data_IF_273814642514
#
_entry.id   IF_273814642514
#
_cell.length_a   1.000
_cell.length_b   1.000
_cell.length_c   1.000
_cell.angle_alpha   90.00
_cell.angle_beta   90.00
_cell.angle_gamma   90.00
#
_symmetry.space_group_name_H-M   'P 1'
#
loop_
_entity.id
_entity.type
_entity.pdbx_description
1 polymer ?
#
# COMPACT_ATOMS: atom_id res chain seq x y z
N UNK A 1 -25.65 -34.54 19.62
CA UNK A 1 -24.24 -35.31 19.67
C UNK A 1 -23.96 -35.22 18.30
N UNK A 2 -23.92 -36.08 17.74
CA UNK A 2 -23.57 -35.75 15.90
C UNK A 2 -24.10 -34.41 16.06
N UNK A 3 -25.25 -34.70 15.53
CA UNK A 3 -26.49 -32.97 15.21
C UNK A 3 -26.23 -32.09 15.73
N UNK A 4 -25.58 -32.15 17.09
CA UNK A 4 -24.72 -30.60 17.49
C UNK A 4 -23.70 -30.50 16.79
N UNK A 5 -22.57 -31.20 16.95
CA UNK A 5 -21.45 -31.61 16.33
C UNK A 5 -21.12 -31.16 15.24
N UNK A 6 -21.93 -31.47 14.24
CA UNK A 6 -22.25 -31.37 12.14
C UNK A 6 -23.03 -29.83 12.73
N UNK A 7 -23.76 -29.39 13.68
CA UNK A 7 -24.28 -28.07 13.54
C UNK A 7 -23.34 -26.94 13.70
N UNK A 8 -21.78 -27.65 14.48
CA UNK A 8 -21.17 -26.45 14.80
C UNK A 8 -20.03 -26.62 14.01
N UNK A 9 -19.93 -27.74 12.72
CA UNK A 9 -18.85 -27.45 12.32
C UNK A 9 -19.52 -27.72 10.45
N UNK A 10 -20.54 -27.89 10.20
CA UNK A 10 -20.82 -27.71 8.99
C UNK A 10 -21.48 -26.46 8.27
N UNK A 11 -20.80 -26.29 7.35
CA UNK A 11 -21.47 -24.79 6.78
C UNK A 11 -21.54 -25.53 5.26
N UNK A 12 -22.93 -25.35 4.77
CA UNK A 12 -23.42 -25.32 3.37
C UNK A 12 -22.46 -25.09 2.19
N UNK A 13 -22.38 -25.42 1.46
CA UNK A 13 -21.45 -25.14 0.11
C UNK A 13 -22.03 -23.54 -0.25
N UNK A 14 -23.06 -23.57 -0.14
CA UNK A 14 -24.11 -22.12 -1.05
C UNK A 14 -23.84 -21.08 0.10
N UNK A 15 -23.64 -21.14 1.72
CA UNK A 15 -23.16 -20.36 2.47
C UNK A 15 -21.86 -19.61 2.40
N UNK A 16 -20.99 -20.49 2.02
CA UNK A 16 -19.69 -20.51 1.49
C UNK A 16 -19.92 -19.57 0.60
N UNK A 17 -20.60 -19.43 -0.63
CA UNK A 17 -20.64 -18.50 -1.74
C UNK A 17 -21.31 -17.03 -1.69
N UNK A 18 -21.87 -17.48 -0.61
CA UNK A 18 -22.75 -16.06 0.07
C UNK A 18 -22.29 -15.33 1.04
N UNK A 19 -21.36 -16.08 2.05
CA UNK A 19 -20.94 -15.08 3.26
C UNK A 19 -19.81 -14.42 2.37
N UNK A 20 -19.95 -12.87 3.35
CA UNK A 20 -19.02 -12.03 2.94
C UNK A 20 -17.98 -12.33 3.27
N UNK A 21 -16.88 -12.44 2.06
CA UNK A 21 -15.32 -13.08 1.93
C UNK A 21 -14.63 -12.51 2.93
N UNK A 22 -14.79 -12.58 4.46
CA UNK A 22 -13.76 -12.14 5.65
C UNK A 22 -12.43 -12.79 4.93
N UNK A 23 -12.59 -13.87 4.43
CA UNK A 23 -10.54 -15.09 3.70
C UNK A 23 -10.16 -13.86 3.02
N UNK A 24 -11.29 -13.24 2.23
CA UNK A 24 -10.51 -12.57 1.12
C UNK A 24 -10.21 -11.44 1.55
N UNK A 25 -10.65 -10.56 2.74
CA UNK A 25 -9.93 -9.83 3.25
C UNK A 25 -8.54 -9.88 3.69
N UNK A 26 -8.17 -10.92 3.93
CA UNK A 26 -7.21 -10.99 4.77
C UNK A 26 -5.42 -10.99 3.60
N UNK A 27 -4.20 -10.31 3.90
CA UNK A 27 -3.43 -10.70 2.55
C UNK A 27 -2.25 -10.48 3.99
N UNK A 28 -1.20 -11.58 3.41
CA UNK A 28 -0.10 -11.73 4.18
C UNK A 28 0.84 -11.08 3.76
N UNK A 29 1.47 -9.81 4.62
CA UNK A 29 2.79 -9.73 4.12
C UNK A 29 3.84 -10.02 5.01
N UNK A 30 4.98 -10.19 4.20
CA UNK A 30 6.40 -11.25 3.84
C UNK A 30 7.07 -9.60 4.93
N UNK A 31 7.81 -11.22 5.66
CA UNK A 31 8.50 -10.68 6.72
C UNK A 31 10.19 -10.33 6.07
N UNK A 32 10.53 -10.66 4.69
CA UNK A 32 11.79 -10.57 4.40
C UNK A 32 11.06 -10.35 3.15
N UNK A 33 12.41 -9.52 2.36
CA UNK A 33 12.22 -8.91 1.01
C UNK A 33 12.36 -10.30 0.53
N UNK A 34 11.98 -9.41 -0.83
CA UNK A 34 11.54 -10.53 -1.90
C UNK A 34 12.73 -10.76 -2.97
N UNK A 35 13.29 -12.01 -2.92
CA UNK A 35 14.05 -12.47 -4.23
C UNK A 35 14.01 -12.28 -5.32
N UNK A 36 14.25 -11.49 -5.95
CA UNK A 36 13.83 -11.49 -7.42
C UNK A 36 12.45 -10.40 -7.35
N UNK A 37 12.04 -9.76 -6.59
CA UNK A 37 10.85 -9.07 -7.05
C UNK A 37 11.81 -7.73 -7.09
N UNK A 38 10.55 -6.55 -8.04
CA UNK A 38 10.94 -5.42 -8.08
C UNK A 38 11.18 -4.48 -6.79
N UNK A 39 11.71 -3.73 -6.25
CA UNK A 39 11.54 -3.18 -5.27
C UNK A 39 11.28 -1.70 -5.64
N UNK A 40 9.85 -1.15 -4.97
CA UNK A 40 9.52 0.05 -5.27
C UNK A 40 9.40 1.13 -4.44
N UNK A 41 10.59 2.35 -4.44
CA UNK A 41 10.02 3.04 -3.38
C UNK A 41 9.37 4.27 -3.58
N UNK A 42 8.84 4.43 -2.78
CA UNK A 42 7.14 5.30 -3.06
C UNK A 42 7.58 6.15 -1.74
N UNK A 43 6.37 7.40 -2.17
CA UNK A 43 6.59 9.04 -1.02
C UNK A 43 5.47 9.69 -2.01
N UNK A 44 5.28 10.39 -1.25
CA UNK A 44 4.41 11.40 -1.51
C UNK A 44 4.15 12.53 -0.61
N UNK A 45 3.57 13.81 -1.47
CA UNK A 45 3.87 15.23 -0.43
C UNK A 45 3.06 16.06 -1.44
N UNK A 46 2.33 16.69 0.01
CA UNK A 46 1.20 17.49 -0.58
C UNK A 46 1.29 19.14 0.35
N UNK A 47 0.98 19.83 -0.34
CA UNK A 47 0.88 21.38 0.27
C UNK A 47 -0.51 21.60 1.03
N UNK A 48 -0.22 21.85 1.98
CA UNK A 48 -1.21 21.93 2.99
C UNK A 48 -2.58 23.41 2.71
N UNK A 49 -1.74 24.25 2.11
CA UNK A 49 -1.90 25.48 1.36
C UNK A 49 -3.00 25.14 0.53
N UNK A 50 -2.22 24.85 -0.63
CA UNK A 50 -3.04 24.42 -1.55
C UNK A 50 -3.42 23.45 -2.10
N UNK A 51 -3.16 22.49 -0.96
CA UNK A 51 -4.15 21.20 -1.20
C UNK A 51 -3.75 20.14 -2.65
N UNK A 52 -2.45 21.01 -3.08
CA UNK A 52 -2.09 20.04 -4.26
C UNK A 52 -0.64 19.12 -3.75
N UNK A 53 -0.80 17.83 -4.52
CA UNK A 53 0.18 17.00 -3.86
C UNK A 53 0.68 16.26 -5.15
N UNK A 54 1.63 15.53 -4.88
CA UNK A 54 2.47 14.47 -5.92
C UNK A 54 2.33 12.96 -4.67
N UNK A 55 2.43 11.98 -5.91
CA UNK A 55 2.74 10.66 -5.38
C UNK A 55 3.62 9.83 -6.19
N UNK A 56 4.17 9.01 -5.82
CA UNK A 56 5.10 8.56 -7.06
C UNK A 56 6.02 7.56 -6.64
N UNK A 57 7.20 6.58 -7.77
CA UNK A 57 7.79 5.75 -7.03
C UNK A 57 8.80 5.84 -8.14
N UNK A 58 10.32 5.47 -7.23
CA UNK A 58 10.77 4.85 -8.19
C UNK A 58 11.25 3.22 -7.70
N UNK A 59 11.88 2.78 -8.61
CA UNK A 59 12.12 1.49 -8.75
C UNK A 59 13.82 0.92 -9.15
N UNK A 60 14.26 -0.19 -8.47
CA UNK A 60 15.72 -0.73 -8.35
C UNK A 60 15.91 -0.96 -9.95
N UNK A 61 14.60 -1.00 -10.62
CA UNK A 61 15.00 -1.62 -11.67
C UNK A 61 14.59 -0.62 -12.60
N UNK A 62 14.71 0.67 -12.12
CA UNK A 62 15.11 1.87 -13.05
C UNK A 62 13.55 2.81 -13.68
N UNK A 63 12.37 2.10 -13.01
CA UNK A 63 11.50 2.55 -13.32
C UNK A 63 10.71 3.71 -12.71
N UNK A 64 9.89 4.72 -12.66
CA UNK A 64 9.37 6.01 -11.89
C UNK A 64 8.42 6.17 -12.83
N UNK A 65 7.20 6.76 -11.86
CA UNK A 65 6.15 7.26 -11.88
C UNK A 65 5.80 8.30 -11.45
N UNK A 66 5.56 9.61 -11.35
CA UNK A 66 4.38 10.73 -10.49
C UNK A 66 3.76 11.46 -11.17
N UNK A 67 2.38 11.09 -9.90
CA UNK A 67 1.03 11.92 -10.46
C UNK A 67 0.50 12.96 -9.91
N UNK A 68 0.09 13.92 -10.31
CA UNK A 68 0.22 15.17 -9.71
C UNK A 68 -1.63 14.50 -9.55
N UNK A 69 -1.61 15.39 -7.47
CA UNK A 69 -3.43 15.15 -7.24
C UNK A 69 -3.77 16.70 -6.82
N UNK A 70 -4.72 16.96 -6.80
CA UNK A 70 -5.41 17.78 -5.86
C UNK A 70 -6.29 17.50 -5.20
N UNK A 71 -6.48 18.67 -4.30
CA UNK A 71 -7.49 18.43 -3.21
C UNK A 71 -6.93 17.58 -2.09
N UNK A 72 -5.53 16.76 -1.61
CA UNK A 72 -5.22 16.25 -1.11
C UNK A 72 -4.52 16.55 0.00
N UNK A 73 -3.89 15.58 1.07
CA UNK A 73 -3.12 15.45 2.24
C UNK A 73 -2.18 15.02 1.91
N UNK A 74 -0.90 15.21 2.85
CA UNK A 74 0.15 14.29 2.85
C UNK A 74 0.06 12.79 2.59
N UNK A 75 -0.66 12.68 3.58
CA UNK A 75 -1.20 11.36 4.41
C UNK A 75 -2.11 10.68 3.16
N UNK A 76 -2.88 11.25 2.78
CA UNK A 76 -3.40 10.42 0.93
C UNK A 76 -2.37 10.66 0.25
N UNK A 77 -1.23 11.13 0.17
CA UNK A 77 -0.33 11.17 -1.15
C UNK A 77 0.24 9.85 -1.09
N UNK A 78 0.57 9.45 0.23
CA UNK A 78 1.61 8.66 0.64
C UNK A 78 0.87 6.95 0.70
N UNK A 79 -0.52 7.12 0.58
CA UNK A 79 -1.00 5.85 0.43
C UNK A 79 -0.96 6.02 -0.98
N UNK A 80 -1.33 6.58 -2.12
CA UNK A 80 -1.57 6.90 -3.20
C UNK A 80 -0.25 6.21 -3.97
N UNK A 81 0.60 6.48 -3.34
CA UNK A 81 2.04 6.30 -3.67
C UNK A 81 2.17 4.64 -3.90
N UNK A 82 1.51 4.34 -2.86
CA UNK A 82 1.72 2.25 -2.37
C UNK A 82 0.88 2.02 -3.55
N UNK A 83 -0.58 2.89 -3.47
CA UNK A 83 -1.44 1.99 -4.75
C UNK A 83 -0.54 2.41 -5.91
N UNK A 84 -0.35 3.06 -6.50
CA UNK A 84 0.72 3.40 -7.50
C UNK A 84 1.39 2.39 -7.89
N UNK A 85 2.24 1.98 -6.90
CA UNK A 85 3.08 0.94 -6.69
C UNK A 85 2.83 -0.29 -6.80
N UNK A 86 1.24 -1.24 -6.35
CA UNK A 86 0.67 -1.96 -6.74
C UNK A 86 0.15 -2.49 -7.82
N UNK A 87 -0.41 -1.18 -8.62
CA UNK A 87 -1.20 -1.14 -9.92
C UNK A 87 -0.18 -1.44 -10.62
N UNK A 88 1.16 -0.87 -10.41
CA UNK A 88 1.94 -1.17 -11.61
C UNK A 88 3.16 -2.28 -11.55
N UNK A 89 3.42 -2.82 -10.28
CA UNK A 89 3.99 -3.92 -9.81
C UNK A 89 3.53 -5.83 -10.68
N UNK A 90 4.21 -6.61 -10.80
CA UNK A 90 4.10 -8.36 -10.77
C UNK A 90 3.45 -8.16 -9.37
N UNK A 91 3.11 -9.98 -9.36
CA UNK A 91 2.01 -10.84 -8.17
C UNK A 91 3.51 -10.53 -7.17
N UNK A 92 4.05 -10.14 -7.30
CA UNK A 92 5.29 -10.18 -6.12
C UNK A 92 5.94 -9.04 -5.90
N UNK A 93 6.50 -8.10 -5.00
CA UNK A 93 6.64 -6.99 -4.72
C UNK A 93 7.14 -6.71 -3.53
N UNK A 94 8.30 -5.85 -3.59
CA UNK A 94 8.90 -5.16 -2.30
C UNK A 94 8.22 -3.45 -2.49
N UNK A 95 7.54 -3.11 -1.34
CA UNK A 95 7.66 -1.77 -1.28
C UNK A 95 8.38 -0.93 -0.18
N UNK A 96 9.05 0.23 -0.36
CA UNK A 96 9.74 0.60 0.72
C UNK A 96 9.23 2.02 1.39
N UNK A 97 8.25 2.46 1.75
CA UNK A 97 8.05 3.54 2.08
C UNK A 97 8.59 4.52 3.20
N UNK A 98 8.66 5.85 3.80
CA UNK A 98 8.88 6.11 4.94
C UNK A 98 8.05 6.80 5.78
N UNK A 99 6.65 6.39 5.42
CA UNK A 99 5.52 7.22 5.77
C UNK A 99 4.79 5.77 7.02
N UNK A 100 5.05 6.23 8.38
CA UNK A 100 4.68 5.24 9.25
C UNK A 100 3.07 5.22 9.32
N UNK A 101 2.66 6.49 8.93
CA UNK A 101 1.09 6.25 8.91
C UNK A 101 0.53 5.27 7.86
N UNK A 102 1.04 4.61 6.55
CA UNK A 102 1.13 4.46 5.77
C UNK A 102 1.22 2.86 5.96
N UNK A 103 2.27 2.42 6.79
CA UNK A 103 2.63 1.09 7.14
C UNK A 103 1.44 0.46 8.42
N UNK A 104 1.40 1.64 8.79
CA UNK A 104 0.32 1.09 10.44
C UNK A 104 -0.94 0.95 9.49
N UNK A 105 -1.39 1.51 8.72
CA UNK A 105 -3.15 1.37 8.44
C UNK A 105 -2.81 0.32 7.45
N UNK A 106 -1.66 -0.25 6.83
CA UNK A 106 -1.82 -1.47 6.12
C UNK A 106 -1.82 -2.81 7.11
N UNK A 107 -0.67 -2.40 7.94
CA UNK A 107 -0.24 -3.58 8.97
C UNK A 107 -1.50 -3.93 10.15
N UNK A 108 -2.24 -3.41 9.94
CA UNK A 108 -3.70 -3.26 10.64
C UNK A 108 -4.41 -4.16 10.33
N UNK A 109 -4.75 -4.15 9.24
CA UNK A 109 -5.37 -5.38 7.93
C UNK A 109 -7.00 -4.72 8.44
N UNK A 110 -7.18 -3.46 8.31
CA UNK A 110 -8.97 -3.59 8.16
C UNK A 110 -9.62 -3.90 7.02
N UNK A 111 -10.59 -4.58 8.03
CA UNK A 111 -11.71 -4.98 7.28
C UNK A 111 -12.20 -4.44 6.58
N UNK A 112 -12.60 -3.07 6.59
CA UNK A 112 -13.51 -2.13 5.94
C UNK A 112 -13.04 -0.82 6.33
N UNK A 113 -12.59 0.31 5.57
CA UNK A 113 -12.63 1.29 5.45
C UNK A 113 -13.44 2.86 4.50
N UNK A 114 -13.30 3.67 5.78
CA UNK A 114 -14.19 4.36 5.16
C UNK A 114 -13.72 5.30 4.11
N UNK A 115 -12.33 4.92 3.68
CA UNK A 115 -11.06 5.58 3.19
C UNK A 115 -11.15 4.84 1.72
N UNK A 116 -11.92 5.09 0.47
CA UNK A 116 -12.07 4.39 -0.87
C UNK A 116 -10.35 4.25 -1.21
N UNK A 117 -9.59 4.77 -0.82
CA UNK A 117 -8.24 4.82 -1.21
C UNK A 117 -7.45 3.58 -0.63
N UNK A 118 -8.02 3.61 0.75
CA UNK A 118 -7.40 2.10 1.68
C UNK A 118 -8.05 0.81 1.12
N UNK A 119 -8.73 0.51 0.72
CA UNK A 119 -10.04 -0.14 0.02
C UNK A 119 -9.61 -0.70 -0.67
N UNK A 120 -8.93 0.25 -1.85
CA UNK A 120 -8.80 -0.13 -3.22
C UNK A 120 -7.15 -1.09 -2.98
N UNK A 121 -6.05 -0.11 -1.85
CA UNK A 121 -5.06 -0.75 -1.57
C UNK A 121 -5.17 -2.73 -1.07
N UNK A 122 -6.30 -2.31 -0.32
CA UNK A 122 -6.66 -3.42 0.60
C UNK A 122 -7.19 -4.18 -0.73
N UNK A 123 -7.61 -3.74 -1.73
CA UNK A 123 -7.69 -5.06 -3.08
C UNK A 123 -6.65 -4.89 -3.54
N UNK A 124 -5.98 -4.56 -4.13
CA UNK A 124 -4.52 -5.04 -4.45
C UNK A 124 -3.70 -5.59 -3.97
N UNK A 125 -3.65 -5.74 -2.63
CA UNK A 125 -2.69 -6.38 -1.89
C UNK A 125 -3.04 -8.09 -1.71
N UNK A 126 -4.42 -8.10 -2.18
CA UNK A 126 -5.40 -9.29 -1.60
C UNK A 126 -5.07 -9.94 -2.68
N UNK A 127 -4.89 -9.14 -4.56
CA UNK A 127 -4.17 -9.94 -5.66
C UNK A 127 -3.16 -10.24 -5.62
N UNK A 128 -2.47 -9.69 -4.83
CA UNK A 128 -0.88 -9.91 -5.00
C UNK A 128 -0.51 -11.66 -4.38
N UNK A 129 0.97 -12.32 -4.35
CA UNK A 129 0.94 -13.92 -4.34
C UNK A 129 1.94 -13.28 -3.17
N UNK A 130 2.46 -11.99 -3.24
CA UNK A 130 3.44 -12.05 -1.77
C UNK A 130 3.88 -10.34 -2.21
N UNK A 131 3.90 -9.72 -1.28
CA UNK A 131 3.99 -8.23 -0.91
C UNK A 131 5.15 -8.10 0.39
N UNK A 132 6.37 -7.67 0.46
CA UNK A 132 7.08 -7.28 1.30
C UNK A 132 6.93 -5.36 1.60
N UNK A 133 6.71 -4.98 2.55
CA UNK A 133 5.96 -3.71 2.97
C UNK A 133 7.45 -3.14 3.76
N UNK A 134 8.22 -2.25 3.63
CA UNK A 134 9.14 -1.59 4.97
C UNK A 134 8.87 -0.12 4.98
N UNK A 135 8.90 0.40 6.19
CA UNK A 135 9.35 1.61 6.48
C UNK A 135 11.22 1.56 6.93
N UNK A 136 11.29 3.15 6.24
CA UNK A 136 12.58 3.87 6.13
C UNK A 136 12.72 4.79 6.88
N UNK A 137 13.38 5.40 7.47
CA UNK A 137 13.30 6.78 8.08
C UNK A 137 13.40 7.54 6.70
N UNK A 138 12.48 8.87 6.76
CA UNK A 138 12.94 9.84 5.48
C UNK A 138 13.96 11.01 5.88
N UNK A 139 15.06 10.76 4.58
CA UNK A 139 15.78 11.96 4.83
C UNK A 139 17.26 11.30 5.74
N UNK A 140 17.12 9.79 5.77
CA UNK A 140 18.53 9.64 5.84
C UNK A 140 19.65 8.71 5.10
N UNK A 141 19.76 9.49 3.81
CA UNK A 141 20.78 9.15 3.19
C UNK A 141 20.15 7.63 2.12
N UNK A 142 19.02 6.91 1.67
CA UNK A 142 18.44 5.97 1.41
C UNK A 142 18.24 6.21 0.23
N UNK A 143 19.38 5.84 -0.83
CA UNK A 143 19.32 5.97 -2.16
C UNK A 143 17.57 6.25 -3.10
N UNK A 144 16.67 5.42 -2.95
CA UNK A 144 15.62 4.98 -3.44
C UNK A 144 15.12 6.33 -2.98
N UNK A 145 14.89 6.14 -1.50
CA UNK A 145 13.97 6.95 -0.54
C UNK A 145 14.09 8.43 -0.88
N UNK A 146 15.31 8.84 -1.16
CA UNK A 146 15.65 10.19 -1.36
C UNK A 146 15.47 10.54 -2.98
N UNK A 147 15.39 9.71 -3.82
CA UNK A 147 14.99 9.81 -5.26
C UNK A 147 13.28 10.37 -5.56
N UNK A 148 12.95 9.56 -4.97
CA UNK A 148 11.64 9.90 -4.78
C UNK A 148 10.80 10.62 -4.45
N UNK A 149 11.28 10.94 -2.95
CA UNK A 149 11.42 12.53 -2.66
C UNK A 149 11.83 13.49 -3.09
N UNK A 150 12.76 13.78 -3.61
CA UNK A 150 12.83 14.64 -4.81
C UNK A 150 12.03 14.67 -6.29
N UNK A 151 11.39 13.65 -6.50
CA UNK A 151 10.62 13.87 -7.52
C UNK A 151 9.20 14.45 -6.93
N UNK A 152 8.29 13.85 -5.91
CA UNK A 152 7.26 14.25 -5.50
C UNK A 152 7.31 15.36 -4.70
N UNK A 153 8.52 15.80 -3.92
CA UNK A 153 8.75 17.85 -3.73
C UNK A 153 8.17 18.15 -4.15
N UNK A 154 9.38 18.23 -5.82
CA UNK A 154 9.05 19.15 -6.75
C UNK A 154 7.72 19.93 -6.87
N UNK A 155 7.89 21.47 -6.89
CA UNK A 155 6.89 22.41 -6.42
C UNK A 155 5.53 22.32 -5.94
N UNK A 156 6.14 21.01 -5.09
CA UNK A 156 5.01 21.09 -4.05
C UNK A 156 5.54 21.40 -2.67
N UNK A 157 6.83 20.93 -2.00
CA UNK A 157 7.08 21.25 -0.82
C UNK A 157 8.49 22.75 -1.09
N UNK A 158 8.42 23.85 0.22
CA UNK A 158 9.29 24.67 -0.58
C UNK A 158 10.50 24.16 0.39
N UNK A 159 11.36 24.55 -0.60
CA UNK A 159 13.08 24.27 -0.64
C UNK A 159 13.76 25.77 0.51
N UNK A 160 14.00 25.47 1.53
CA UNK A 160 14.81 25.84 2.42
C UNK A 160 16.24 26.29 2.78
#
# INVERSE_FOLDING_TARGET
WWTEYWQATWIPEWEFVNTPPLVKLWYQLEKDPIXGAETFYVDGAANRETKLGKAGYVTDXGRQKVVTLTDTTNQKTELQAIHLALQDSGLEVNIVTDSQYALGIIQAQPDKSESELVSQIIEQLIKKEKVYLAWVPAHKGIGGNEQVDKLVSAGIRKVL
#
